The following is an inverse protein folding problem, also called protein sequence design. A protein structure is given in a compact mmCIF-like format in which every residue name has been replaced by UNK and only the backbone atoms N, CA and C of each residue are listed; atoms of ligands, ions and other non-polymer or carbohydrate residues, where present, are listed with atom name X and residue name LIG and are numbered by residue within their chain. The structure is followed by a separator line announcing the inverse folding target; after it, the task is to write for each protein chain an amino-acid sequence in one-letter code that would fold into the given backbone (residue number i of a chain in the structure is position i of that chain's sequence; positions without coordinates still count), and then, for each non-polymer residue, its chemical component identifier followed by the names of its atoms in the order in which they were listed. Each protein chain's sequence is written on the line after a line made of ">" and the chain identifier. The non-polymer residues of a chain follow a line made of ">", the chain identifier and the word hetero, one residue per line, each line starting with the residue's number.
data_IF_725708796896
#
_entry.id   IF_725708796896
#
_cell.length_a   1.000
_cell.length_b   1.000
_cell.length_c   1.000
_cell.angle_alpha   90.00
_cell.angle_beta   90.00
_cell.angle_gamma   90.00
#
_symmetry.space_group_name_H-M   'P 1'
#
loop_
_entity.id
_entity.type
_entity.pdbx_description
1 polymer ?
#
# COMPACT_ATOMS: atom_id res chain seq x y z
N UNK A 1 4.09 28.59 -11.72
CA UNK A 1 4.06 27.38 -12.35
C UNK A 1 2.36 27.49 -13.31
N UNK A 2 2.52 27.87 -14.69
CA UNK A 2 1.00 27.77 -15.42
C UNK A 2 0.91 26.33 -15.63
N UNK A 3 -0.34 26.50 -15.51
CA UNK A 3 -0.81 24.67 -15.78
C UNK A 3 -1.11 24.57 -17.05
N UNK A 4 -0.46 24.02 -18.26
CA UNK A 4 -0.62 23.68 -19.49
C UNK A 4 -2.06 22.40 -19.22
N UNK A 5 -2.71 22.84 -19.10
CA UNK A 5 -3.88 22.03 -19.33
C UNK A 5 -4.14 21.29 -20.70
N UNK A 6 -4.01 20.72 -20.88
CA UNK A 6 -3.71 20.02 -22.53
C UNK A 6 -5.50 20.15 -22.70
N UNK A 7 -5.52 20.48 -23.97
CA UNK A 7 -6.94 20.66 -24.39
C UNK A 7 -7.28 19.39 -25.10
N UNK A 8 -8.69 18.17 -24.32
CA UNK A 8 -8.98 17.31 -25.10
C UNK A 8 -9.39 17.52 -26.37
N UNK A 9 -9.05 16.47 -27.37
CA UNK A 9 -9.60 16.38 -28.58
C UNK A 9 -11.06 16.71 -28.45
N UNK A 10 -12.02 15.92 -27.74
CA UNK A 10 -13.29 16.74 -28.03
C UNK A 10 -13.68 17.90 -27.13
N UNK A 11 -13.38 18.55 -26.28
CA UNK A 11 -12.97 19.97 -25.99
C UNK A 11 -13.12 20.55 -27.23
N UNK A 12 -11.79 20.12 -28.15
CA UNK A 12 -11.80 21.35 -28.75
C UNK A 12 -13.20 20.92 -30.27
N UNK A 13 -13.31 19.82 -30.04
CA UNK A 13 -14.37 19.90 -31.39
C UNK A 13 -15.52 20.15 -30.71
N UNK A 14 -15.87 20.00 -29.33
CA UNK A 14 -17.27 20.89 -29.09
C UNK A 14 -17.14 22.48 -29.25
N UNK A 15 -16.04 23.06 -28.83
CA UNK A 15 -15.88 24.36 -28.72
C UNK A 15 -15.69 25.16 -30.33
N UNK A 16 -14.78 24.23 -31.43
CA UNK A 16 -15.26 24.55 -32.85
C UNK A 16 -16.78 24.29 -33.31
N UNK A 17 -17.56 23.22 -32.68
CA UNK A 17 -19.00 23.08 -33.39
C UNK A 17 -19.80 24.06 -32.58
N UNK A 18 -19.36 24.50 -31.41
CA UNK A 18 -20.32 26.01 -30.58
C UNK A 18 -20.15 27.45 -31.61
N UNK A 19 -18.74 27.17 -32.01
CA UNK A 19 -18.03 28.84 -32.47
C UNK A 19 -18.86 28.70 -34.25
N UNK A 20 -18.75 27.57 -34.24
CA UNK A 20 -19.46 27.31 -36.09
C UNK A 20 -21.20 27.71 -35.67
N UNK A 21 -21.80 27.36 -35.42
CA UNK A 21 -23.23 27.45 -34.58
C UNK A 21 -23.34 28.90 -34.32
N UNK A 22 -22.69 29.72 -33.44
CA UNK A 22 -22.58 31.02 -32.95
C UNK A 22 -22.70 31.69 -34.57
N UNK A 23 -21.85 31.41 -35.44
CA UNK A 23 -21.64 32.12 -36.53
C UNK A 23 -22.44 32.12 -37.38
N UNK A 24 -22.86 30.45 -37.47
CA UNK A 24 -24.00 30.48 -38.17
C UNK A 24 -25.45 31.18 -37.61
N UNK A 25 -25.63 31.34 -37.01
CA UNK A 25 -26.88 31.53 -36.02
C UNK A 25 -26.86 33.30 -36.45
N UNK A 26 -25.72 34.01 -36.36
CA UNK A 26 -25.12 35.46 -36.36
C UNK A 26 -25.31 35.79 -37.98
N UNK A 27 -25.42 34.98 -38.84
CA UNK A 27 -25.51 34.97 -40.40
C UNK A 27 -26.84 34.56 -40.99
N UNK A 28 -27.42 33.61 -40.39
CA UNK A 28 -29.35 33.24 -40.40
C UNK A 28 -29.44 33.75 -39.25
N UNK A 29 -30.15 34.65 -38.88
CA UNK A 29 -30.63 35.36 -37.84
C UNK A 29 -32.49 34.79 -38.01
N UNK A 30 -32.90 33.60 -37.04
CA UNK A 30 -34.47 33.17 -37.42
C UNK A 30 -35.16 34.51 -37.05
N UNK A 31 -36.22 34.96 -38.41
CA UNK A 31 -37.16 35.60 -38.19
C UNK A 31 -38.78 34.78 -38.10
N UNK A 32 -38.93 33.98 -38.15
CA UNK A 32 -40.05 32.70 -37.71
C UNK A 32 -39.79 31.79 -36.67
N UNK A 33 -40.61 31.73 -35.79
CA UNK A 33 -41.20 30.94 -34.77
C UNK A 33 -40.58 29.28 -35.23
N UNK A 34 -40.61 28.76 -35.98
CA UNK A 34 -40.57 27.63 -36.55
C UNK A 34 -38.80 27.43 -36.56
N UNK A 35 -38.02 28.45 -37.40
CA UNK A 35 -36.95 28.59 -37.34
C UNK A 35 -36.07 28.38 -35.94
N UNK A 36 -36.73 28.92 -34.81
CA UNK A 36 -36.51 29.23 -33.75
C UNK A 36 -36.26 28.11 -33.11
N UNK A 37 -37.28 27.31 -33.22
CA UNK A 37 -37.47 25.84 -32.26
C UNK A 37 -36.37 25.39 -33.17
N UNK A 38 -35.82 24.90 -34.34
CA UNK A 38 -34.85 24.43 -35.01
C UNK A 38 -33.46 24.99 -34.57
N UNK A 39 -33.18 25.94 -34.00
CA UNK A 39 -32.18 26.46 -32.94
C UNK A 39 -32.00 26.37 -31.74
N UNK A 40 -32.62 26.35 -31.13
CA UNK A 40 -33.47 25.58 -29.71
C UNK A 40 -32.54 24.27 -29.17
N UNK A 41 -33.37 23.59 -30.69
CA UNK A 41 -32.72 21.97 -30.69
C UNK A 41 -31.31 22.03 -31.03
N UNK A 42 -30.83 22.71 -31.76
CA UNK A 42 -28.98 22.46 -32.43
C UNK A 42 -28.49 23.39 -31.10
N UNK A 43 -28.97 23.61 -30.37
CA UNK A 43 -28.34 24.30 -29.39
C UNK A 43 -28.27 23.75 -27.84
N UNK A 44 -29.69 22.77 -27.71
CA UNK A 44 -29.35 21.71 -26.83
C UNK A 44 -28.65 20.58 -26.83
N UNK A 45 -28.81 20.05 -28.09
CA UNK A 45 -27.74 19.04 -28.64
C UNK A 45 -26.53 19.51 -28.23
N UNK A 46 -25.91 20.33 -28.88
CA UNK A 46 -24.45 20.72 -28.44
C UNK A 46 -24.25 21.03 -26.67
N UNK A 47 -25.28 21.42 -26.28
CA UNK A 47 -24.97 21.27 -24.79
C UNK A 47 -25.03 20.04 -24.28
N UNK A 48 -26.36 19.18 -24.88
CA UNK A 48 -26.26 17.83 -23.84
C UNK A 48 -24.85 17.07 -24.14
N UNK A 49 -24.58 17.40 -24.94
CA UNK A 49 -22.99 16.47 -25.69
C UNK A 49 -21.71 17.01 -24.68
N UNK A 50 -22.11 18.31 -24.55
CA UNK A 50 -20.97 19.28 -23.70
C UNK A 50 -20.94 18.68 -22.06
N UNK A 51 -22.31 18.24 -21.90
CA UNK A 51 -23.00 18.02 -20.29
C UNK A 51 -21.96 16.35 -20.38
N UNK A 52 -22.66 15.63 -21.45
CA UNK A 52 -22.17 13.80 -21.49
C UNK A 52 -20.61 14.20 -20.98
N UNK A 53 -20.12 14.98 -21.99
CA UNK A 53 -18.01 15.01 -21.44
C UNK A 53 -17.97 15.43 -20.36
N UNK A 54 -18.56 16.07 -19.62
CA UNK A 54 -18.60 16.89 -18.61
C UNK A 54 -18.31 15.83 -17.08
N UNK A 55 -19.56 14.85 -17.54
CA UNK A 55 -20.20 14.12 -16.32
C UNK A 55 -19.17 12.77 -16.32
N UNK A 56 -19.35 12.25 -17.57
CA UNK A 56 -18.22 11.04 -17.89
C UNK A 56 -16.49 11.71 -16.83
N UNK A 57 -15.76 12.99 -17.43
CA UNK A 57 -14.97 13.23 -16.62
C UNK A 57 -14.79 13.03 -14.98
N UNK A 58 -15.89 13.97 -14.30
CA UNK A 58 -16.46 13.60 -13.56
C UNK A 58 -16.19 12.60 -12.82
N UNK A 59 -17.01 11.37 -13.25
CA UNK A 59 -17.25 10.10 -12.80
C UNK A 59 -16.09 9.43 -13.20
N UNK A 60 -14.87 9.30 -13.75
CA UNK A 60 -13.33 9.05 -14.13
C UNK A 60 -13.08 9.41 -13.00
N UNK A 61 -12.85 11.16 -12.90
CA UNK A 61 -11.68 11.20 -11.65
C UNK A 61 -12.21 11.05 -10.52
N UNK A 62 -13.45 10.93 -10.45
CA UNK A 62 -13.92 9.87 -8.75
C UNK A 62 -13.54 8.42 -8.78
N UNK A 63 -13.84 7.87 -9.95
CA UNK A 63 -13.56 6.13 -10.04
C UNK A 63 -12.03 6.20 -9.76
N UNK A 64 -11.11 6.93 -10.39
CA UNK A 64 -9.66 7.25 -9.95
C UNK A 64 -9.84 7.28 -8.15
N UNK A 65 -9.98 8.57 -7.79
CA UNK A 65 -10.24 8.51 -6.46
C UNK A 65 -10.13 7.82 -5.43
N UNK A 66 -11.48 6.77 -5.73
CA UNK A 66 -12.06 5.55 -4.80
C UNK A 66 -10.67 4.42 -5.36
N UNK A 67 -10.37 4.22 -6.19
CA UNK A 67 -9.00 3.35 -6.40
C UNK A 67 -8.07 4.01 -6.06
N UNK A 68 -7.95 5.05 -5.83
CA UNK A 68 -6.52 5.40 -5.07
C UNK A 68 -6.69 5.48 -3.62
N UNK A 69 -7.90 5.61 -2.93
CA UNK A 69 -8.12 5.83 -1.47
C UNK A 69 -8.13 3.84 -0.99
N UNK A 70 -8.75 2.90 -2.07
CA UNK A 70 -8.89 2.01 -1.69
C UNK A 70 -7.25 1.27 -1.56
N UNK A 71 -6.49 1.91 -2.60
CA UNK A 71 -5.05 1.44 -2.09
C UNK A 71 -4.51 1.85 -1.10
N UNK A 72 -4.56 3.28 -0.87
CA UNK A 72 -4.49 3.72 0.24
C UNK A 72 -4.65 2.84 1.82
N UNK A 73 -5.94 2.72 1.85
CA UNK A 73 -6.41 1.65 2.61
C UNK A 73 -6.17 -0.04 2.64
N UNK A 74 -5.61 -0.05 1.75
CA UNK A 74 -4.96 -1.67 1.79
C UNK A 74 -3.57 -1.69 2.13
N UNK A 75 -2.62 -0.38 1.38
CA UNK A 75 -1.07 -0.48 2.65
C UNK A 75 -1.65 -0.04 3.94
N UNK A 76 -2.55 0.81 4.34
CA UNK A 76 -2.87 0.94 5.78
C UNK A 76 -2.86 -0.60 6.52
N UNK A 77 -3.84 -1.04 5.85
CA UNK A 77 -4.23 -2.19 6.10
C UNK A 77 -3.07 -3.62 6.43
N UNK A 78 -2.15 -3.41 5.47
CA UNK A 78 -0.63 -3.95 5.60
C UNK A 78 0.02 -3.91 6.72
N UNK A 79 0.25 -2.39 7.05
CA UNK A 79 1.26 -1.95 7.69
C UNK A 79 0.50 -2.36 9.10
N UNK A 80 -0.96 -2.11 9.36
CA UNK A 80 -1.05 -2.79 10.94
C UNK A 80 -0.87 -3.95 11.04
N UNK A 81 -1.27 -4.77 10.21
CA UNK A 81 -1.01 -6.63 10.01
C UNK A 81 0.54 -6.75 10.68
N UNK A 82 1.56 -5.71 9.69
CA UNK A 82 2.66 -5.75 9.76
C UNK A 82 3.31 -5.62 11.46
N UNK A 83 2.79 -4.63 12.15
CA UNK A 83 2.90 -3.98 13.47
C UNK A 83 2.66 -5.11 14.33
N UNK A 84 1.43 -5.75 13.88
CA UNK A 84 0.47 -7.03 14.99
C UNK A 84 1.74 -7.92 15.03
N UNK A 85 2.15 -8.73 14.22
CA UNK A 85 3.13 -9.38 13.71
C UNK A 85 4.21 -9.14 14.46
N UNK A 86 5.45 -7.82 14.17
CA UNK A 86 5.77 -7.10 14.75
C UNK A 86 6.10 -7.46 15.94
N UNK A 87 4.80 -7.12 16.93
CA UNK A 87 4.99 -7.09 18.39
C UNK A 87 4.73 -8.16 19.08
N UNK A 88 4.76 -9.30 18.15
CA UNK A 88 4.52 -10.92 18.70
C UNK A 88 5.75 -11.49 18.70
N UNK A 89 6.84 -10.69 17.29
CA UNK A 89 8.02 -10.79 17.20
C UNK A 89 8.94 -10.15 18.31
N UNK A 90 8.38 -8.97 18.45
CA UNK A 90 9.22 -8.22 19.54
C UNK A 90 8.84 -8.61 21.18
N UNK A 91 8.00 -9.20 21.34
CA UNK A 91 7.60 -9.51 23.12
C UNK A 91 8.23 -11.12 22.58
N UNK A 92 8.32 -12.02 21.93
CA UNK A 92 9.33 -12.76 21.93
C UNK A 92 10.46 -12.77 22.00
N UNK A 93 11.43 -11.74 21.66
CA UNK A 93 12.49 -11.47 21.42
C UNK A 93 12.92 -10.86 22.98
N UNK A 94 11.79 -9.83 23.81
CA UNK A 94 12.58 -9.73 24.97
C UNK A 94 12.08 -10.99 25.88
N UNK A 95 11.10 -11.20 25.94
CA UNK A 95 11.22 -12.61 27.31
C UNK A 95 12.33 -13.81 27.03
N UNK A 96 12.48 -14.26 25.55
CA UNK A 96 13.56 -14.78 25.53
C UNK A 96 15.09 -14.41 26.29
N UNK A 97 15.04 -13.53 26.49
CA UNK A 97 16.25 -12.57 27.17
C UNK A 97 16.05 -12.93 28.77
N UNK A 98 15.18 -12.60 28.68
CA UNK A 98 14.91 -12.84 29.96
C UNK A 98 14.38 -14.26 30.57
N UNK A 99 14.12 -15.16 29.97
CA UNK A 99 14.13 -16.64 30.54
C UNK A 99 15.12 -17.66 29.84
N UNK A 100 15.99 -16.55 29.52
CA UNK A 100 17.68 -17.33 29.73
C UNK A 100 18.63 -17.33 30.81
N UNK A 101 17.91 -16.62 31.61
CA UNK A 101 18.05 -16.32 32.77
C UNK A 101 17.76 -16.64 34.22
N UNK A 102 16.43 -17.34 33.87
CA UNK A 102 15.75 -17.91 35.04
C UNK A 102 14.46 -18.89 35.12
N UNK A 103 14.54 -19.27 34.00
CA UNK A 103 13.11 -20.42 33.89
C UNK A 103 13.20 -21.78 32.75
N UNK A 104 14.51 -21.57 31.71
CA UNK A 104 14.87 -22.75 30.99
C UNK A 104 14.54 -22.38 29.77
N UNK A 105 15.26 -21.92 28.39
CA UNK A 105 14.89 -21.40 27.08
C UNK A 105 13.99 -22.70 26.71
N UNK A 106 14.09 -23.40 26.61
CA UNK A 106 13.57 -24.74 25.34
C UNK A 106 11.94 -24.56 25.60
N UNK A 107 11.41 -24.63 27.08
CA UNK A 107 10.23 -24.66 27.69
C UNK A 107 9.06 -23.36 27.31
N UNK A 108 10.54 -22.55 26.97
CA UNK A 108 9.65 -21.01 26.51
C UNK A 108 9.84 -21.22 25.04
N UNK A 109 11.21 -21.16 23.69
CA UNK A 109 10.56 -21.40 22.77
C UNK A 109 9.80 -22.47 22.14
N UNK A 110 9.37 -23.90 23.01
CA UNK A 110 7.94 -24.26 22.43
C UNK A 110 6.82 -23.78 22.46
N UNK A 111 6.70 -23.17 23.37
CA UNK A 111 5.65 -21.90 23.42
C UNK A 111 5.27 -21.23 22.25
N UNK A 112 6.57 -20.62 22.05
CA UNK A 112 6.46 -19.34 20.98
C UNK A 112 6.45 -20.14 19.82
N UNK A 113 7.12 -21.13 19.23
CA UNK A 113 7.03 -21.26 17.64
C UNK A 113 5.91 -21.12 17.08
N UNK A 114 4.68 -21.86 18.05
CA UNK A 114 3.43 -22.26 16.94
C UNK A 114 2.76 -20.44 16.48
N UNK A 115 2.74 -19.66 17.70
CA UNK A 115 2.18 -18.52 17.49
C UNK A 115 2.91 -17.49 16.49
N UNK A 116 4.26 -17.81 16.20
CA UNK A 116 4.89 -17.36 15.43
C UNK A 116 4.98 -17.44 13.64
N UNK A 117 5.05 -19.45 13.84
CA UNK A 117 4.68 -20.08 12.34
C UNK A 117 3.05 -19.57 12.32
N UNK A 118 1.96 -19.12 12.50
CA UNK A 118 0.84 -18.41 12.43
C UNK A 118 1.35 -17.09 12.13
N UNK A 119 1.73 -16.36 12.35
CA UNK A 119 2.06 -14.75 12.36
C UNK A 119 2.68 -14.81 10.89
N UNK A 120 3.92 -16.05 10.48
CA UNK A 120 4.89 -16.07 9.08
C UNK A 120 3.51 -16.58 8.12
N UNK A 121 2.72 -17.36 8.43
CA UNK A 121 1.93 -17.74 7.21
C UNK A 121 0.65 -16.72 7.17
N UNK A 122 0.24 -16.23 7.95
CA UNK A 122 -0.31 -14.82 7.36
C UNK A 122 0.41 -13.69 6.70
N UNK A 123 1.82 -13.48 6.91
CA UNK A 123 2.49 -13.01 5.65
C UNK A 123 2.79 -13.19 4.55
N UNK A 124 2.93 -14.64 4.80
CA UNK A 124 2.92 -15.68 3.03
C UNK A 124 1.26 -15.32 2.61
N UNK A 125 0.38 -15.15 3.24
CA UNK A 125 -0.85 -14.65 2.58
C UNK A 125 -0.95 -13.61 1.76
N UNK A 126 -0.26 -12.65 2.01
CA UNK A 126 -0.19 -11.50 1.70
C UNK A 126 0.47 -11.55 -0.01
N UNK A 127 -0.79 -10.68 -1.00
CA UNK A 127 -0.18 -11.00 -2.05
C UNK A 127 0.54 -9.98 -2.43
N UNK A 128 1.78 -10.05 -2.38
CA UNK A 128 2.75 -8.78 -2.50
C UNK A 128 2.85 -8.44 -3.88
N UNK A 129 2.44 -9.49 -4.98
CA UNK A 129 2.21 -9.06 -6.32
C UNK A 129 1.08 -7.96 -6.55
N UNK A 130 0.23 -7.56 -5.76
CA UNK A 130 -0.53 -6.63 -6.17
C UNK A 130 -0.87 -5.28 -5.44
N UNK A 131 1.15 -5.75 -4.36
CA UNK A 131 1.46 -4.64 -3.60
C UNK A 131 2.76 -3.93 -4.43
N UNK A 132 2.36 -2.38 -4.60
CA UNK A 132 3.38 -1.79 -5.14
C UNK A 132 4.83 -2.01 -4.81
N UNK A 133 5.42 -3.20 -5.68
CA UNK A 133 6.12 -4.21 -5.64
C UNK A 133 7.71 -3.92 -4.79
N UNK A 134 8.16 -2.45 -5.07
CA UNK A 134 9.59 -1.55 -4.49
C UNK A 134 9.62 -1.00 -3.63
N UNK A 135 8.27 -0.46 -2.93
CA UNK A 135 8.17 -0.18 -1.37
C UNK A 135 8.03 -0.67 0.00
N UNK A 136 7.24 -1.88 -0.29
CA UNK A 136 6.76 -2.29 0.80
C UNK A 136 6.91 -3.65 0.27
N UNK A 137 7.16 -4.32 -0.49
CA UNK A 137 7.94 -5.65 -1.10
C UNK A 137 8.88 -5.85 -0.64
N UNK A 138 9.67 -4.92 -0.11
CA UNK A 138 11.18 -5.35 0.11
C UNK A 138 11.09 -5.46 1.40
N UNK A 139 11.44 -4.48 2.41
CA UNK A 139 10.66 -4.25 3.76
C UNK A 139 9.99 -5.51 4.08
N UNK A 140 9.16 -5.68 3.76
CA UNK A 140 7.81 -6.92 3.94
C UNK A 140 8.95 -8.30 3.77
N UNK A 141 9.28 -8.64 2.70
CA UNK A 141 10.60 -9.47 2.57
C UNK A 141 11.08 -9.85 3.70
N UNK A 142 12.21 -8.44 3.40
CA UNK A 142 13.30 -8.86 4.74
C UNK A 142 13.00 -9.19 6.06
N UNK A 143 11.46 -8.60 6.66
CA UNK A 143 10.60 -8.47 7.55
C UNK A 143 10.32 -10.16 8.04
N UNK A 144 10.03 -10.74 6.69
CA UNK A 144 9.66 -12.73 6.71
C UNK A 144 10.58 -13.07 6.77
N UNK A 145 11.91 -12.90 5.97
CA UNK A 145 13.17 -13.42 6.37
C UNK A 145 13.31 -13.40 7.77
N UNK A 146 13.62 -12.27 8.29
CA UNK A 146 14.17 -12.17 9.89
C UNK A 146 13.12 -12.67 11.08
N UNK A 147 12.03 -12.85 10.69
CA UNK A 147 10.78 -14.01 11.49
C UNK A 147 11.20 -15.13 11.29
N UNK A 148 11.72 -15.77 9.82
CA UNK A 148 11.70 -17.31 9.63
C UNK A 148 13.25 -17.22 10.46
N UNK A 149 14.18 -17.09 10.21
CA UNK A 149 15.67 -16.86 11.01
C UNK A 149 15.34 -16.79 12.64
N UNK A 150 14.28 -15.97 13.15
CA UNK A 150 14.05 -16.24 14.14
C UNK A 150 13.19 -17.75 15.03
N UNK A 151 12.42 -18.24 14.15
CA UNK A 151 11.78 -19.71 13.68
C UNK A 151 12.68 -20.63 14.35
N UNK A 152 14.15 -20.67 12.95
CA UNK A 152 15.09 -21.33 13.34
C UNK A 152 15.45 -21.33 14.44
N UNK A 153 16.01 -20.44 15.36
CA UNK A 153 16.54 -20.19 16.03
C UNK A 153 16.17 -21.02 17.22
N UNK A 154 14.58 -20.26 17.16
CA UNK A 154 13.82 -21.19 18.41
C UNK A 154 13.65 -22.42 18.33
N UNK A 155 13.59 -22.85 17.39
CA UNK A 155 13.41 -24.74 16.88
C UNK A 155 14.72 -25.03 17.50
N UNK A 156 15.57 -24.78 17.16
CA UNK A 156 17.27 -25.16 17.41
C UNK A 156 17.03 -24.82 18.87
N UNK A 157 16.59 -24.11 20.00
CA UNK A 157 16.55 -24.18 21.06
C UNK A 157 15.91 -25.14 21.68
N UNK A 158 14.26 -25.19 21.05
CA UNK A 158 13.78 -26.35 21.79
C UNK A 158 14.34 -27.92 21.50
N UNK A 159 14.99 -28.24 20.42
CA UNK A 159 15.57 -29.21 20.16
C UNK A 159 17.11 -29.45 21.01
N UNK A 160 17.54 -28.73 21.11
CA UNK A 160 18.87 -28.71 22.12
C UNK A 160 18.12 -29.22 23.48
N UNK A 161 17.20 -28.64 24.12
CA UNK A 161 16.54 -29.62 25.08
C UNK A 161 16.97 -28.83 26.41
N UNK A 162 16.91 -29.44 27.74
CA UNK A 162 17.21 -29.32 29.25
C UNK A 162 18.85 -29.65 29.37
N UNK A 163 19.37 -30.65 28.03
CA UNK A 163 20.60 -31.48 27.99
C UNK A 163 21.40 -30.75 27.43
N UNK A 164 21.80 -29.80 27.41
CA UNK A 164 23.14 -28.77 26.93
C UNK A 164 23.91 -28.80 27.88
N UNK A 165 24.81 -29.36 27.60
CA UNK A 165 26.09 -29.76 28.72
C UNK A 165 26.42 -27.70 29.06
N UNK A 166 26.93 -27.41 29.93
CA UNK A 166 27.69 -26.13 29.79
C UNK A 166 28.49 -25.43 28.60
N UNK A 167 29.09 -25.79 28.04
CA UNK A 167 29.06 -25.59 26.35
C UNK A 167 28.29 -25.08 25.85
N UNK A 168 26.75 -26.15 25.67
CA UNK A 168 25.61 -25.49 25.05
C UNK A 168 24.76 -24.02 25.81
N UNK A 169 25.19 -23.90 27.01
CA UNK A 169 24.38 -22.59 27.46
C UNK A 169 24.72 -21.36 27.05
N UNK A 170 26.22 -21.07 26.23
CA UNK A 170 26.85 -20.14 25.91
C UNK A 170 26.33 -19.62 24.54
N UNK A 171 26.13 -21.00 23.86
CA UNK A 171 25.51 -21.44 22.44
C UNK A 171 24.10 -20.80 22.16
N UNK A 172 23.15 -20.70 23.48
CA UNK A 172 21.79 -20.63 23.33
C UNK A 172 22.13 -19.46 24.08
N UNK A 173 22.48 -19.13 24.49
CA UNK A 173 22.85 -17.17 24.69
C UNK A 173 23.17 -16.79 23.30
N UNK A 174 24.10 -16.78 22.91
CA UNK A 174 24.39 -16.08 21.73
C UNK A 174 23.28 -16.36 20.39
N UNK A 175 22.26 -17.45 20.12
CA UNK A 175 21.14 -17.61 19.61
C UNK A 175 20.52 -16.72 20.40
N UNK A 176 20.00 -16.46 21.12
CA UNK A 176 19.17 -15.08 21.74
C UNK A 176 19.15 -14.00 21.77
N UNK A 177 20.76 -13.54 21.52
CA UNK A 177 21.50 -11.80 20.69
C UNK A 177 21.17 -12.00 19.32
N UNK A 178 21.42 -13.34 18.52
CA UNK A 178 20.88 -12.98 17.05
C UNK A 178 20.14 -13.10 16.76
N UNK A 179 19.26 -12.94 17.79
CA UNK A 179 17.02 -12.91 17.45
C UNK A 179 16.76 -11.92 17.87
N UNK A 180 17.38 -11.32 19.03
CA UNK A 180 17.48 -9.69 18.92
C UNK A 180 18.01 -8.90 17.87
N UNK A 181 19.35 -9.32 17.58
CA UNK A 181 19.51 -8.18 16.41
C UNK A 181 18.38 -8.69 14.84
N UNK A 182 17.79 -9.78 14.88
CA UNK A 182 17.05 -9.58 13.89
C UNK A 182 15.58 -9.18 13.95
N UNK A 183 15.30 -8.64 15.42
CA UNK A 183 14.48 -7.97 15.74
C UNK A 183 14.37 -6.62 15.52
N UNK A 184 15.84 -6.06 15.64
CA UNK A 184 16.03 -4.60 15.86
C UNK A 184 16.15 -4.05 14.28
N UNK A 185 16.70 -5.40 13.20
CA UNK A 185 16.51 -4.93 11.85
C UNK A 185 14.83 -4.83 10.93
N UNK A 186 14.02 -6.06 11.52
CA UNK A 186 12.73 -6.18 11.57
C UNK A 186 11.88 -4.88 11.74
N UNK A 187 12.22 -3.94 13.01
CA UNK A 187 11.85 -2.69 13.29
C UNK A 187 11.81 -1.79 12.36
N UNK A 188 13.26 -1.66 11.86
CA UNK A 188 13.57 -0.69 11.22
C UNK A 188 12.91 -0.57 9.62
N UNK A 189 12.49 -1.83 9.34
CA UNK A 189 11.75 -2.44 8.01
C UNK A 189 10.59 -1.95 8.35
N UNK A 190 9.88 -2.41 9.57
CA UNK A 190 8.22 -1.69 9.53
C UNK A 190 8.33 -0.11 10.27
N UNK A 191 9.59 0.27 10.84
CA UNK A 191 9.34 1.94 10.51
C UNK A 191 9.34 2.74 9.13
N UNK A 192 9.99 1.96 8.18
CA UNK A 192 10.04 2.24 6.82
C UNK A 192 8.89 2.07 6.08
N UNK A 193 8.52 0.95 6.28
CA UNK A 193 6.72 0.51 5.76
C UNK A 193 5.83 1.55 6.36
N UNK A 194 5.82 1.65 7.42
CA UNK A 194 4.91 3.14 8.09
C UNK A 194 5.49 4.43 7.10
N UNK A 195 6.39 4.79 7.47
CA UNK A 195 7.03 5.78 6.45
C UNK A 195 6.37 6.15 5.21
N UNK A 196 6.21 4.83 4.36
CA UNK A 196 5.67 4.97 2.91
C UNK A 196 4.16 5.17 2.94
N UNK A 197 3.86 4.10 4.13
CA UNK A 197 2.45 3.93 3.99
C UNK A 197 1.83 5.30 4.46
N UNK A 198 2.44 6.46 5.38
CA UNK A 198 1.91 7.62 5.74
C UNK A 198 2.25 8.65 4.22
N UNK A 199 2.95 9.13 3.37
CA UNK A 199 3.75 9.20 2.55
C UNK A 199 2.86 9.29 1.47
N UNK A 200 1.81 8.13 1.23
CA UNK A 200 1.44 7.56 0.01
C UNK A 200 0.07 8.23 -0.23
N UNK A 201 -0.35 8.88 -1.23
CA UNK A 201 -1.76 9.59 -1.90
C UNK A 201 -2.25 8.67 -2.33
N UNK A 202 -2.27 7.58 -2.85
CA UNK A 202 -3.19 6.89 -3.73
C UNK A 202 -2.50 7.31 -5.41
N UNK A 203 -2.81 8.84 -6.03
CA UNK A 203 -2.17 8.91 -6.81
C UNK A 203 -0.66 8.83 -7.69
N UNK A 204 -0.21 8.98 -6.99
CA UNK A 204 1.32 8.75 -7.27
C UNK A 204 2.14 7.84 -7.48
N UNK A 205 2.48 7.70 -8.71
CA UNK A 205 3.18 6.54 -9.36
C UNK A 205 4.03 6.50 -8.19
N UNK A 206 4.23 5.15 -7.53
CA UNK A 206 5.04 4.96 -6.47
C UNK A 206 6.73 5.20 -6.31
N UNK A 207 6.86 4.85 -8.07
CA UNK A 207 8.69 5.29 -8.60
C UNK A 207 8.63 6.86 -8.17
N UNK A 208 8.08 7.74 -8.30
CA UNK A 208 8.69 9.14 -7.70
C UNK A 208 8.92 9.64 -6.25
N UNK A 209 7.85 8.66 -5.24
CA UNK A 209 7.85 8.86 -3.88
C UNK A 209 9.99 8.30 -3.64
N UNK A 210 9.87 7.11 -4.20
CA UNK A 210 11.04 6.61 -3.88
C UNK A 210 12.60 7.73 -3.94
N UNK A 211 12.32 8.46 -5.26
CA UNK A 211 13.70 9.47 -5.42
C UNK A 211 13.89 10.03 -4.06
N UNK A 212 12.64 10.79 -3.17
CA UNK A 212 12.59 11.38 -2.44
C UNK A 212 12.68 11.01 -0.65
N UNK A 213 12.92 9.49 -0.90
CA UNK A 213 12.68 9.11 0.18
C UNK A 213 14.39 8.24 0.73
#
# INVERSE_FOLDING_TARGET
>A
MENDRAVTCGEALTALGFVGLCVAFALHYPDKSDEWAAWMQAFGSVAAIAGAGWVARVQLREAARGAADLRVQQLRAIATLVDQLFGTFNSTADELKFHGLTGGLAPYARRRIAPLQVAVAALEAVPLHTIPNAYVGLPLSNLKNMIHHGLEILSAIDEAGPTAHQGGYADLIKRANQFSWHRDRAKKDLDKIWAITEAYKGYDSPVVLARDL
#
